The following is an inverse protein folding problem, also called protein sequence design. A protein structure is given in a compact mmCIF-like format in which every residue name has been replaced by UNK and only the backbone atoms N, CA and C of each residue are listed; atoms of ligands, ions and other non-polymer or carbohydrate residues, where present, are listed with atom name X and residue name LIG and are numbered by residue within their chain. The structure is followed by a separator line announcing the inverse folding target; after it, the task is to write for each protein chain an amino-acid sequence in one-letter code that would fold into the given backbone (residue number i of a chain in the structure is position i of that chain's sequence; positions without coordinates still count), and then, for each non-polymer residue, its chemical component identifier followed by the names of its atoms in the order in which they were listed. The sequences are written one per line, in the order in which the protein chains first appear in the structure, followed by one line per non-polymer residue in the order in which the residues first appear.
data_IF_018531625408
#
_entry.id   IF_018531625408
#
_cell.length_a   1.000
_cell.length_b   1.000
_cell.length_c   1.000
_cell.angle_alpha   90.00
_cell.angle_beta   90.00
_cell.angle_gamma   90.00
#
_symmetry.space_group_name_H-M   'P 1'
#
loop_
_entity.id
_entity.type
_entity.pdbx_description
1 polymer ?
#
# COMPACT_ATOMS: atom_id res chain seq x y z
N UNK A 1 2.41 24.58 48.98
CA UNK A 1 3.92 25.05 47.50
C UNK A 1 4.76 24.18 47.84
N UNK A 2 4.66 23.68 46.95
CA UNK A 2 5.67 22.51 47.05
C UNK A 2 7.03 22.56 46.12
N UNK A 3 8.38 22.11 47.47
CA UNK A 3 9.51 22.32 47.01
C UNK A 3 9.88 21.74 45.76
N UNK A 4 10.21 21.85 44.64
CA UNK A 4 10.79 21.42 43.61
C UNK A 4 11.70 20.15 43.97
N UNK A 5 11.46 18.96 43.92
CA UNK A 5 12.60 18.10 44.06
C UNK A 5 13.24 17.91 42.83
N UNK A 6 14.69 17.96 43.56
CA UNK A 6 16.06 18.05 42.24
C UNK A 6 16.11 16.77 41.93
N UNK A 7 15.41 16.36 41.09
CA UNK A 7 16.17 14.93 40.48
C UNK A 7 17.48 15.24 39.72
N UNK A 8 18.51 14.30 40.23
CA UNK A 8 19.96 14.66 39.75
C UNK A 8 20.21 13.38 39.55
N UNK A 9 20.87 13.32 38.16
CA UNK A 9 20.79 12.13 37.52
C UNK A 9 23.23 12.40 36.70
N UNK A 10 23.70 11.19 36.89
CA UNK A 10 25.13 10.60 36.75
C UNK A 10 25.39 10.03 35.62
N UNK A 11 26.03 11.39 34.60
CA UNK A 11 26.49 10.87 33.63
C UNK A 11 28.12 10.72 33.39
N UNK A 12 28.64 9.55 32.36
CA UNK A 12 29.86 9.57 32.71
C UNK A 12 30.71 10.14 31.91
N UNK A 13 31.71 11.40 32.13
CA UNK A 13 32.66 11.91 31.33
C UNK A 13 34.14 11.73 31.07
N UNK A 14 34.33 11.55 30.15
CA UNK A 14 35.79 11.80 29.77
C UNK A 14 36.55 12.11 30.68
N UNK A 15 37.91 11.95 30.70
CA UNK A 15 38.49 12.42 31.55
C UNK A 15 39.44 13.97 31.46
N UNK A 16 38.78 14.50 30.46
CA UNK A 16 39.27 15.91 29.95
C UNK A 16 37.95 16.56 30.77
N UNK A 17 36.72 15.80 30.17
CA UNK A 17 35.61 16.57 30.66
C UNK A 17 35.38 16.28 32.41
N UNK A 18 35.83 15.77 32.98
CA UNK A 18 35.81 15.18 34.47
C UNK A 18 36.65 16.19 35.51
N UNK A 19 37.95 16.30 34.26
CA UNK A 19 39.00 17.83 35.07
C UNK A 19 38.12 19.47 34.78
N UNK A 20 37.06 19.46 33.42
CA UNK A 20 36.82 20.55 32.95
C UNK A 20 35.66 21.11 34.29
N UNK A 21 34.94 19.88 34.59
CA UNK A 21 33.39 19.92 35.41
C UNK A 21 34.36 19.89 36.80
N UNK A 22 35.17 19.38 37.39
CA UNK A 22 36.05 19.86 38.92
C UNK A 22 36.48 21.36 38.17
N UNK A 23 37.00 21.88 37.68
CA UNK A 23 37.74 22.85 37.65
C UNK A 23 36.45 24.19 38.24
N UNK A 24 35.31 23.64 37.86
CA UNK A 24 33.71 24.96 38.25
C UNK A 24 32.96 24.81 39.17
N UNK A 25 33.49 23.56 40.26
CA UNK A 25 32.89 23.43 41.18
C UNK A 25 31.37 22.73 41.38
N UNK A 26 31.20 21.82 40.62
CA UNK A 26 29.31 21.68 40.75
C UNK A 26 28.98 20.13 41.90
N UNK A 27 27.70 20.16 41.91
CA UNK A 27 27.58 18.80 43.37
C UNK A 27 26.63 17.96 42.80
N UNK A 28 26.80 16.58 42.24
CA UNK A 28 25.90 15.70 41.86
C UNK A 28 25.89 15.01 42.92
N UNK A 29 24.07 13.72 42.46
CA UNK A 29 23.71 13.28 43.43
C UNK A 29 24.26 11.68 43.71
N UNK A 30 23.78 10.88 44.54
CA UNK A 30 23.23 9.43 44.60
C UNK A 30 23.70 8.78 43.48
N UNK A 31 22.23 8.65 43.46
CA UNK A 31 21.65 7.44 41.74
C UNK A 31 22.65 7.62 40.62
N UNK A 32 23.30 8.81 40.49
CA UNK A 32 23.92 9.65 39.65
C UNK A 32 25.12 8.28 39.45
N UNK A 33 26.14 8.89 40.56
CA UNK A 33 27.19 7.47 40.62
C UNK A 33 27.01 6.50 41.11
N UNK A 34 26.21 5.75 41.91
CA UNK A 34 25.43 4.12 41.37
C UNK A 34 25.70 4.06 40.03
N UNK A 35 24.83 4.69 39.20
CA UNK A 35 24.84 4.94 37.26
C UNK A 35 25.90 4.62 36.82
N UNK A 36 27.16 5.36 37.38
CA UNK A 36 28.46 5.60 36.85
C UNK A 36 29.15 4.58 37.11
N UNK A 37 29.36 4.33 39.11
CA UNK A 37 30.14 2.85 39.46
C UNK A 37 29.72 1.72 38.66
N UNK A 38 28.34 1.41 38.10
CA UNK A 38 27.76 0.13 37.42
C UNK A 38 28.22 0.19 35.89
N UNK A 39 28.89 1.30 35.29
CA UNK A 39 29.34 1.55 33.34
C UNK A 39 30.88 1.29 34.34
N UNK A 40 31.22 1.23 35.10
CA UNK A 40 32.87 1.76 35.18
C UNK A 40 33.19 -0.10 35.58
N UNK A 41 32.50 -1.23 36.62
CA UNK A 41 32.37 -2.21 36.63
C UNK A 41 32.40 -3.12 35.53
N UNK A 42 31.29 -2.57 34.64
CA UNK A 42 30.91 -3.96 33.45
C UNK A 42 31.92 -3.21 32.59
N UNK A 43 32.90 -4.49 32.07
CA UNK A 43 33.69 -4.97 31.24
C UNK A 43 33.18 -3.88 29.86
N UNK A 44 34.13 -3.26 29.18
CA UNK A 44 33.51 -2.70 27.60
C UNK A 44 32.90 -3.83 26.72
N UNK A 45 33.28 -5.33 26.87
CA UNK A 45 33.24 -5.93 26.12
C UNK A 45 31.79 -6.67 26.86
N UNK A 46 31.48 -6.25 27.78
CA UNK A 46 30.09 -7.07 28.29
C UNK A 46 29.41 -6.33 27.48
N UNK A 47 29.40 -4.48 28.02
CA UNK A 47 28.29 -3.51 27.61
C UNK A 47 28.05 -3.89 26.18
N UNK A 48 29.21 -3.98 25.23
CA UNK A 48 29.39 -3.93 23.36
C UNK A 48 28.32 -5.06 23.13
N UNK A 49 28.90 -6.84 23.96
CA UNK A 49 28.12 -7.83 23.67
C UNK A 49 26.81 -7.69 23.51
N UNK A 50 26.14 -6.75 25.25
CA UNK A 50 24.40 -7.07 25.23
C UNK A 50 24.13 -5.52 24.29
N UNK A 51 24.82 -4.84 23.72
CA UNK A 51 24.05 -3.97 22.67
C UNK A 51 24.54 -4.35 21.26
N UNK A 52 25.20 -5.55 20.75
CA UNK A 52 25.18 -6.42 19.74
C UNK A 52 23.93 -7.47 20.10
N UNK A 53 23.78 -7.62 21.20
CA UNK A 53 22.34 -8.79 21.20
C UNK A 53 20.93 -8.21 20.70
N UNK A 54 21.20 -6.86 21.91
CA UNK A 54 19.99 -5.85 21.18
C UNK A 54 19.45 -5.11 20.03
N UNK A 55 20.48 -5.18 19.62
CA UNK A 55 20.68 -5.12 18.05
C UNK A 55 20.16 -6.05 17.22
N UNK A 56 20.65 -7.37 17.25
CA UNK A 56 20.27 -8.26 16.91
C UNK A 56 19.11 -9.00 16.72
N UNK A 57 18.56 -8.41 18.20
CA UNK A 57 16.55 -8.33 18.57
C UNK A 57 15.64 -7.66 17.76
N UNK A 58 16.13 -6.33 17.74
CA UNK A 58 15.58 -5.22 16.89
C UNK A 58 15.99 -5.80 15.51
N UNK A 59 16.87 -6.04 14.76
CA UNK A 59 17.13 -6.57 13.93
C UNK A 59 15.96 -7.78 13.58
N UNK A 60 15.99 -8.76 14.11
CA UNK A 60 14.88 -9.41 13.63
C UNK A 60 13.21 -8.74 13.74
N UNK A 61 13.19 -8.12 15.02
CA UNK A 61 11.55 -7.70 14.94
C UNK A 61 11.34 -6.55 13.59
N UNK A 62 12.48 -6.11 13.05
CA UNK A 62 12.49 -5.42 11.73
C UNK A 62 12.10 -6.34 10.38
N UNK A 63 12.83 -7.35 10.33
CA UNK A 63 12.72 -8.00 9.43
C UNK A 63 11.63 -9.10 9.14
N UNK A 64 10.80 -9.46 10.59
CA UNK A 64 9.50 -10.05 10.55
C UNK A 64 8.74 -8.78 10.34
N UNK A 65 8.66 -7.69 10.63
CA UNK A 65 7.76 -6.68 10.36
C UNK A 65 7.78 -6.50 8.26
N UNK A 66 9.28 -6.74 7.84
CA UNK A 66 9.11 -6.27 6.71
C UNK A 66 8.64 -7.39 5.97
N UNK A 67 8.36 -8.76 6.70
CA UNK A 67 7.96 -10.00 6.01
C UNK A 67 6.36 -10.00 5.45
N UNK A 68 6.14 -9.40 6.26
CA UNK A 68 4.59 -8.69 6.61
C UNK A 68 4.57 -7.68 5.66
N UNK A 69 4.97 -7.22 4.98
CA UNK A 69 4.72 -5.71 4.54
C UNK A 69 4.80 -6.20 3.24
N UNK A 70 5.89 -7.25 2.90
CA UNK A 70 6.21 -7.74 1.83
C UNK A 70 5.04 -8.07 1.53
N UNK A 71 4.29 -9.26 1.91
CA UNK A 71 3.49 -10.20 1.69
C UNK A 71 2.14 -9.61 1.41
N UNK A 72 2.04 -8.26 2.74
CA UNK A 72 0.82 -7.74 2.40
C UNK A 72 0.96 -6.79 0.64
N UNK A 73 2.16 -6.44 0.49
CA UNK A 73 2.39 -5.92 -0.67
C UNK A 73 2.28 -6.72 -1.59
N UNK A 74 2.74 -7.97 -1.61
CA UNK A 74 2.64 -8.98 -3.05
C UNK A 74 0.92 -9.04 -2.93
N UNK A 75 0.33 -9.29 -2.12
CA UNK A 75 -1.32 -9.68 -2.27
C UNK A 75 -1.96 -8.57 -3.01
N UNK A 76 -1.69 -7.57 -2.36
CA UNK A 76 -2.45 -5.61 -3.30
C UNK A 76 -1.90 -5.92 -4.70
N UNK A 77 -0.96 -6.69 -4.93
CA UNK A 77 -0.43 -6.30 -6.17
C UNK A 77 -0.89 -6.97 -7.03
N UNK A 78 -1.00 -8.15 -6.67
CA UNK A 78 -1.64 -9.47 -7.29
C UNK A 78 -3.28 -9.35 -7.85
N UNK A 79 -3.88 -8.38 -6.56
CA UNK A 79 -5.16 -8.61 -6.90
C UNK A 79 -5.21 -6.69 -7.94
N UNK A 80 -4.69 -5.94 -7.28
CA UNK A 80 -4.35 -4.91 -8.48
C UNK A 80 -4.17 -5.36 -10.18
N UNK A 81 -3.14 -6.39 -10.27
CA UNK A 81 -3.14 -6.80 -11.55
C UNK A 81 -4.16 -7.81 -11.96
N UNK A 82 -4.82 -8.98 -11.16
CA UNK A 82 -6.42 -9.30 -11.46
C UNK A 82 -6.80 -8.01 -12.20
N UNK A 83 -6.97 -7.19 -11.87
CA UNK A 83 -8.67 -6.53 -11.58
C UNK A 83 -7.82 -5.55 -13.36
N UNK A 84 -6.53 -5.29 -13.40
CA UNK A 84 -5.81 -4.82 -14.94
C UNK A 84 -5.93 -6.19 -15.95
N UNK A 85 -5.70 -7.09 -15.48
CA UNK A 85 -6.40 -7.92 -16.28
C UNK A 85 -7.64 -8.33 -17.03
N UNK A 86 -8.39 -8.41 -15.73
CA UNK A 86 -9.56 -8.58 -16.09
C UNK A 86 -10.35 -7.54 -17.07
N UNK A 87 -10.11 -6.13 -16.41
CA UNK A 87 -10.23 -5.12 -17.54
C UNK A 87 -10.23 -4.90 -18.53
N UNK A 88 -8.51 -5.29 -18.82
CA UNK A 88 -8.02 -5.14 -20.22
C UNK A 88 -8.70 -6.03 -21.27
N UNK A 89 -9.38 -7.91 -21.07
CA UNK A 89 -9.90 -8.72 -21.97
C UNK A 89 -11.39 -8.43 -21.88
N UNK A 90 -12.31 -7.57 -21.08
CA UNK A 90 -13.61 -6.98 -21.47
C UNK A 90 -13.15 -5.83 -21.97
N UNK A 91 -11.71 -5.06 -22.08
CA UNK A 91 -12.22 -3.70 -22.97
C UNK A 91 -11.85 -3.89 -24.33
N UNK A 92 -11.17 -5.15 -24.41
CA UNK A 92 -10.64 -5.75 -26.01
C UNK A 92 -11.79 -6.18 -26.58
N UNK A 93 -12.78 -7.34 -26.03
CA UNK A 93 -13.93 -7.65 -26.26
C UNK A 93 -14.50 -6.69 -26.93
N UNK A 94 -15.16 -5.47 -25.98
CA UNK A 94 -15.72 -4.78 -26.25
C UNK A 94 -15.60 -4.16 -27.35
N UNK A 95 -14.29 -3.57 -27.45
CA UNK A 95 -13.78 -3.22 -28.80
C UNK A 95 -14.31 -3.74 -29.89
N UNK A 96 -13.76 -5.25 -30.15
CA UNK A 96 -14.03 -6.01 -31.25
C UNK A 96 -15.74 -6.21 -31.33
N UNK A 97 -16.50 -6.45 -30.40
CA UNK A 97 -17.51 -6.63 -30.44
C UNK A 97 -19.09 -5.05 -31.15
N UNK A 98 -18.04 -4.01 -30.61
CA UNK A 98 -18.60 -2.77 -31.10
C UNK A 98 -17.86 -2.53 -32.36
N UNK A 99 -17.23 -2.72 -32.97
CA UNK A 99 -16.42 -2.28 -34.70
C UNK A 99 -17.44 -3.14 -35.03
N UNK A 100 -17.68 -4.92 -35.32
CA UNK A 100 -18.44 -5.83 -35.38
C UNK A 100 -19.70 -5.04 -35.98
N UNK A 101 -20.31 -4.82 -35.05
CA UNK A 101 -21.68 -3.89 -35.23
C UNK A 101 -21.95 -2.76 -35.82
N UNK A 102 -20.98 -1.25 -35.39
CA UNK A 102 -20.71 -0.64 -35.95
C UNK A 102 -20.60 -1.44 -37.36
N UNK A 103 -19.77 -1.51 -38.55
CA UNK A 103 -19.79 -2.25 -39.31
C UNK A 103 -20.64 -2.88 -40.15
N UNK A 104 -22.02 -3.68 -39.64
CA UNK A 104 -22.89 -4.28 -39.61
C UNK A 104 -24.13 -3.46 -39.90
N UNK A 105 -24.09 -2.23 -39.07
CA UNK A 105 -25.23 -1.20 -39.04
C UNK A 105 -24.42 -0.44 -40.38
N UNK A 106 -23.63 -0.44 -40.96
CA UNK A 106 -23.60 0.54 -41.86
C UNK A 106 -23.79 0.03 -43.16
N UNK A 107 -23.87 -1.62 -42.96
CA UNK A 107 -24.17 -2.18 -44.64
C UNK A 107 -25.79 -2.70 -44.22
N UNK A 108 -26.19 -2.78 -43.43
CA UNK A 108 -27.43 -3.05 -43.30
C UNK A 108 -28.75 -2.25 -42.97
N UNK A 109 -29.85 -1.71 -43.52
CA UNK A 109 -31.14 -0.75 -42.94
C UNK A 109 -31.57 -0.59 -42.09
N UNK A 110 -31.33 -1.70 -41.08
CA UNK A 110 -32.12 -1.81 -39.69
C UNK A 110 -31.08 -3.52 -38.87
N UNK A 111 -30.57 -2.25 -38.33
CA UNK A 111 -29.89 -3.30 -37.12
C UNK A 111 -30.20 -2.50 -35.34
N UNK A 112 -30.76 -3.52 -34.45
CA UNK A 112 -31.50 -3.55 -33.02
C UNK A 112 -30.43 -3.62 -32.37
N UNK A 113 -29.88 -2.14 -32.13
CA UNK A 113 -28.81 -1.74 -30.67
C UNK A 113 -29.44 -1.87 -29.36
N UNK A 114 -30.46 -1.96 -29.22
CA UNK A 114 -31.31 -1.73 -27.96
C UNK A 114 -30.99 -3.69 -27.14
N UNK A 115 -31.23 -4.26 -28.35
CA UNK A 115 -30.89 -6.08 -28.10
C UNK A 115 -29.55 -6.37 -28.38
N UNK A 116 -28.94 -5.47 -29.11
CA UNK A 116 -27.28 -5.80 -29.13
C UNK A 116 -26.81 -5.30 -27.57
N UNK A 117 -27.19 -4.53 -26.83
CA UNK A 117 -26.34 -3.93 -26.16
C UNK A 117 -27.33 -4.54 -24.81
N UNK A 118 -27.94 -4.95 -24.40
CA UNK A 118 -28.49 -5.85 -23.74
C UNK A 118 -27.90 -7.40 -23.81
N UNK A 119 -27.64 -8.17 -24.83
CA UNK A 119 -27.26 -9.15 -24.78
C UNK A 119 -25.32 -8.97 -24.68
N UNK A 120 -24.91 -7.93 -24.78
CA UNK A 120 -23.86 -7.59 -24.40
C UNK A 120 -23.70 -7.47 -23.18
N UNK A 121 -24.28 -6.78 -22.30
CA UNK A 121 -24.34 -6.96 -20.83
C UNK A 121 -24.54 -8.03 -20.16
N UNK A 122 -25.39 -8.75 -20.75
CA UNK A 122 -25.90 -10.38 -20.24
C UNK A 122 -24.47 -11.15 -20.29
N UNK A 123 -23.67 -11.32 -21.72
CA UNK A 123 -22.58 -11.87 -21.91
C UNK A 123 -21.02 -11.34 -21.07
N UNK A 124 -21.15 -10.14 -20.37
CA UNK A 124 -19.94 -9.84 -19.59
C UNK A 124 -20.21 -10.24 -18.05
N UNK A 125 -21.67 -10.06 -17.97
CA UNK A 125 -21.93 -10.67 -16.93
C UNK A 125 -21.37 -11.84 -16.19
N UNK A 126 -21.87 -12.67 -17.58
CA UNK A 126 -22.00 -14.59 -17.59
C UNK A 126 -20.22 -14.48 -17.67
N UNK A 127 -19.65 -13.96 -18.53
CA UNK A 127 -17.72 -15.01 -18.87
C UNK A 127 -17.53 -13.99 -18.00
N UNK A 128 -17.29 -12.45 -17.38
CA UNK A 128 -16.46 -11.93 -16.06
C UNK A 128 -16.93 -11.46 -15.26
N UNK A 129 -18.21 -11.70 -14.96
CA UNK A 129 -18.85 -11.79 -13.71
C UNK A 129 -18.86 -10.01 -13.40
N UNK A 130 -18.94 -9.11 -14.31
CA UNK A 130 -18.92 -7.60 -13.88
C UNK A 130 -20.48 -7.33 -14.58
N UNK A 131 -20.84 -6.11 -13.74
CA UNK A 131 -22.14 -5.78 -14.45
C UNK A 131 -22.04 -4.06 -14.98
N UNK A 132 -22.29 -4.10 -16.37
CA UNK A 132 -22.09 -2.59 -16.79
C UNK A 132 -23.71 -1.59 -17.11
N UNK A 133 -24.38 -0.83 -16.18
CA UNK A 133 -25.49 -0.31 -16.88
C UNK A 133 -25.68 0.05 -18.03
N UNK A 134 -26.42 -0.33 -19.00
CA UNK A 134 -27.34 -0.04 -20.07
C UNK A 134 -27.06 1.45 -20.58
N UNK A 135 -27.06 2.48 -20.24
CA UNK A 135 -26.21 3.83 -19.97
C UNK A 135 -25.26 4.12 -20.29
N UNK A 136 -24.38 3.36 -19.74
CA UNK A 136 -22.80 3.27 -19.67
C UNK A 136 -22.59 2.46 -21.03
N UNK A 137 -23.15 1.60 -21.09
CA UNK A 137 -22.46 0.36 -22.50
C UNK A 137 -23.19 1.31 -23.12
N UNK A 138 -23.65 2.06 -24.04
CA UNK A 138 -24.02 3.27 -24.68
C UNK A 138 -22.88 4.11 -25.04
N UNK A 139 -22.80 4.68 -23.76
CA UNK A 139 -21.64 5.95 -23.85
C UNK A 139 -19.85 4.97 -23.83
N UNK A 140 -20.12 3.60 -23.94
CA UNK A 140 -18.48 3.12 -24.51
C UNK A 140 -19.15 2.79 -25.55
N UNK A 141 -20.22 2.38 -26.55
CA UNK A 141 -20.66 2.49 -27.61
C UNK A 141 -20.01 3.56 -28.45
N UNK A 142 -20.57 4.64 -27.88
CA UNK A 142 -20.31 5.63 -28.67
C UNK A 142 -19.23 6.33 -28.61
N UNK A 143 -18.34 6.19 -28.09
CA UNK A 143 -16.73 6.40 -27.59
C UNK A 143 -16.29 5.55 -28.61
N UNK A 144 -16.51 4.40 -29.28
CA UNK A 144 -15.58 3.69 -30.34
C UNK A 144 -16.47 3.86 -31.79
N UNK A 145 -17.84 4.34 -31.38
CA UNK A 145 -18.36 4.86 -33.08
C UNK A 145 -17.75 6.46 -33.23
N UNK A 146 -17.41 7.36 -31.97
CA UNK A 146 -16.78 8.93 -32.62
C UNK A 146 -15.58 8.84 -33.33
N UNK A 147 -15.14 7.70 -33.42
CA UNK A 147 -13.43 7.96 -34.39
C UNK A 147 -13.23 6.46 -34.53
N UNK A 148 -13.48 5.18 -34.26
CA UNK A 148 -12.68 4.32 -34.36
C UNK A 148 -12.21 4.24 -33.07
N UNK A 149 -12.02 4.60 -32.21
CA UNK A 149 -11.50 4.81 -30.58
C UNK A 149 -11.64 3.27 -29.69
N UNK A 150 -10.56 2.96 -29.38
CA UNK A 150 -10.47 1.90 -28.57
C UNK A 150 -11.18 2.07 -27.26
N UNK A 151 -11.88 0.86 -26.58
CA UNK A 151 -12.08 0.74 -25.27
C UNK A 151 -10.57 0.06 -24.32
N UNK A 152 -10.26 1.40 -23.46
CA UNK A 152 -8.94 1.08 -22.84
C UNK A 152 -9.42 -0.03 -21.37
N UNK A 153 -8.50 -0.63 -20.70
CA UNK A 153 -8.87 -1.15 -19.70
C UNK A 153 -9.40 0.43 -18.48
N UNK A 154 -8.47 1.44 -18.69
CA UNK A 154 -9.06 2.56 -17.83
C UNK A 154 -10.39 2.54 -17.67
N UNK A 155 -11.07 2.26 -18.92
CA UNK A 155 -12.75 2.34 -18.81
C UNK A 155 -13.48 1.66 -18.33
N UNK A 156 -12.67 0.07 -18.11
CA UNK A 156 -13.33 -0.73 -17.74
C UNK A 156 -12.83 -0.82 -15.74
N UNK A 157 -12.14 -0.80 -15.60
CA UNK A 157 -11.41 -0.61 -14.13
C UNK A 157 -12.64 -0.70 -13.34
N UNK A 158 -13.20 0.79 -13.06
CA UNK A 158 -14.45 1.15 -12.16
C UNK A 158 -15.74 0.10 -12.37
N UNK A 159 -15.91 -0.53 -13.23
CA UNK A 159 -16.68 -1.53 -12.89
C UNK A 159 -16.35 -2.89 -12.82
N UNK A 160 -15.19 -3.41 -12.33
CA UNK A 160 -14.64 -4.24 -12.24
C UNK A 160 -14.10 -4.38 -10.21
N UNK A 161 -13.56 -2.77 -10.03
CA UNK A 161 -14.01 -2.33 -8.89
C UNK A 161 -14.50 -2.73 -7.61
N UNK A 162 -16.21 -1.87 -8.65
CA UNK A 162 -17.61 -1.97 -7.95
C UNK A 162 -17.87 -3.08 -7.60
N UNK A 163 -18.19 -4.48 -8.40
CA UNK A 163 -17.85 -5.16 -8.71
C UNK A 163 -17.72 -6.54 -7.30
N UNK A 164 -16.56 -5.96 -7.14
CA UNK A 164 -15.55 -6.63 -6.08
C UNK A 164 -16.41 -5.88 -4.69
N UNK A 165 -16.64 -5.16 -4.58
CA UNK A 165 -17.53 -4.01 -3.44
C UNK A 165 -18.61 -5.08 -3.51
N UNK A 166 -19.51 -5.51 -4.14
CA UNK A 166 -20.78 -5.58 -3.65
C UNK A 166 -20.83 -7.34 -4.05
N UNK A 167 -19.64 -8.17 -3.96
CA UNK A 167 -19.46 -9.61 -3.50
C UNK A 167 -18.89 -9.81 -2.44
N UNK A 168 -18.01 -8.86 -1.28
CA UNK A 168 -17.24 -8.63 -0.09
C UNK A 168 -17.89 -8.13 0.59
N UNK A 169 -19.47 -7.48 0.15
CA UNK A 169 -20.44 -6.79 1.45
C UNK A 169 -21.57 -7.78 1.97
#
# INVERSE_FOLDING_TARGET
MKEEEIIRTTLYLPKSLHIAVKSKDLNMSKLVRSFLEQIIEEDEEDILVREIERKKQELKQLEAKLKIIREKKKKENAEKQYIIDVAAKVAEFLTIRFKNFIQAAKKYDHVDADHFIAGTIDLIQKDYGIFIRYDEMVKLMEKVNSNGSKIEKEDIIPYVIKQKEVIHA
#
